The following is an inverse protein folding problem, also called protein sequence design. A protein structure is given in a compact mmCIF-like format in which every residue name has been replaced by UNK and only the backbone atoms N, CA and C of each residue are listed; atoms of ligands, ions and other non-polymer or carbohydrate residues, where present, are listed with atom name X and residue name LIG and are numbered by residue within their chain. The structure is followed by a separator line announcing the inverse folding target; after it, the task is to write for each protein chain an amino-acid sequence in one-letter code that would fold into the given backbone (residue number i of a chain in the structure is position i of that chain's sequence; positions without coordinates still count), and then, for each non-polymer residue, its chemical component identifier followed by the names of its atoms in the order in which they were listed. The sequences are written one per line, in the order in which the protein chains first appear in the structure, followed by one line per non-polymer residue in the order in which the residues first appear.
data_IF_563706866158
#
_entry.id   IF_563706866158
#
_cell.length_a   1.000
_cell.length_b   1.000
_cell.length_c   1.000
_cell.angle_alpha   90.00
_cell.angle_beta   90.00
_cell.angle_gamma   90.00
#
_symmetry.space_group_name_H-M   'P 1'
#
loop_
_entity.id
_entity.type
_entity.pdbx_description
1 polymer ?
#
# COMPACT_ATOMS: atom_id res chain seq x y z
N UNK A 1 11.23 -6.96 -14.16
CA UNK A 1 10.48 -7.12 -13.45
C UNK A 1 10.97 -7.47 -12.08
N UNK A 2 10.82 -6.82 -10.57
CA UNK A 2 9.33 -6.34 -10.43
C UNK A 2 9.49 -5.42 -9.80
N UNK A 3 8.02 -4.91 -9.72
CA UNK A 3 7.51 -4.15 -8.72
C UNK A 3 7.21 -5.17 -7.30
N UNK A 4 7.18 -4.62 -6.02
CA UNK A 4 7.07 -5.67 -4.50
C UNK A 4 5.82 -6.35 -4.77
N UNK A 5 6.54 -7.71 -5.15
CA UNK A 5 5.64 -8.98 -4.69
C UNK A 5 5.87 -9.74 -3.48
N UNK A 6 4.63 -9.41 -2.25
CA UNK A 6 5.27 -10.05 -1.31
C UNK A 6 4.46 -11.29 -0.91
N UNK A 7 5.36 -12.02 -0.31
CA UNK A 7 5.06 -13.71 0.03
C UNK A 7 4.85 -13.01 1.52
N UNK A 8 3.27 -13.94 1.67
CA UNK A 8 2.78 -14.09 3.51
C UNK A 8 2.31 -15.08 3.83
N UNK A 9 2.78 -15.06 5.03
CA UNK A 9 1.76 -16.97 5.28
C UNK A 9 0.19 -16.50 6.31
N UNK A 10 -0.32 -16.63 5.61
CA UNK A 10 -1.67 -16.52 6.35
C UNK A 10 -1.92 -18.07 7.41
N UNK A 11 -2.17 -17.54 9.16
CA UNK A 11 -2.79 -18.78 9.63
C UNK A 11 -4.06 -18.96 9.91
N UNK A 12 -4.65 -19.65 9.10
CA UNK A 12 -6.43 -19.88 8.57
C UNK A 12 -7.09 -20.99 9.73
N UNK A 13 -6.20 -21.47 10.56
CA UNK A 13 -6.65 -22.28 11.72
C UNK A 13 -7.87 -21.25 12.40
N UNK A 14 -7.92 -20.33 12.93
CA UNK A 14 -8.81 -19.20 13.56
C UNK A 14 -9.85 -19.45 13.11
N UNK A 15 -10.44 -19.77 11.88
CA UNK A 15 -11.67 -19.76 11.25
C UNK A 15 -12.29 -21.44 11.13
N UNK A 16 -11.41 -22.28 11.70
CA UNK A 16 -11.36 -23.97 11.66
C UNK A 16 -12.67 -24.24 12.57
N UNK A 17 -13.45 -23.67 13.27
CA UNK A 17 -14.16 -23.57 14.48
C UNK A 17 -15.45 -23.20 13.81
N UNK A 18 -15.77 -22.61 12.81
CA UNK A 18 -16.49 -21.92 12.88
C UNK A 18 -16.80 -21.96 10.54
N UNK A 19 -15.92 -22.57 10.06
CA UNK A 19 -15.85 -22.32 8.50
C UNK A 19 -15.12 -23.48 8.10
N UNK A 20 -15.35 -23.90 7.00
CA UNK A 20 -14.99 -25.09 5.80
C UNK A 20 -13.39 -24.37 5.49
N UNK A 21 -12.81 -24.31 5.49
CA UNK A 21 -10.84 -23.81 5.44
C UNK A 21 -11.30 -23.82 3.78
N UNK A 22 -11.23 -24.89 3.11
CA UNK A 22 -10.94 -24.89 1.74
C UNK A 22 -12.41 -23.99 1.00
N UNK A 23 -13.72 -24.00 1.08
CA UNK A 23 -14.64 -23.00 0.72
C UNK A 23 -14.02 -21.33 1.49
N UNK A 24 -13.46 -21.14 2.73
CA UNK A 24 -13.04 -20.01 2.74
C UNK A 24 -12.07 -19.60 2.04
N UNK A 25 -10.99 -20.83 1.21
CA UNK A 25 -9.69 -20.37 0.44
C UNK A 25 -10.32 -19.93 -1.30
N UNK A 26 -11.56 -21.13 -1.45
CA UNK A 26 -11.69 -20.75 -2.83
C UNK A 26 -12.76 -19.29 -2.89
N UNK A 27 -13.02 -19.02 -2.00
CA UNK A 27 -13.57 -17.30 -1.68
C UNK A 27 -12.58 -16.17 -1.69
N UNK A 28 -11.75 -16.31 -1.06
CA UNK A 28 -10.26 -15.40 -1.07
C UNK A 28 -10.01 -15.64 -2.59
N UNK A 29 -9.44 -16.95 -3.29
CA UNK A 29 -9.34 -17.01 -4.42
C UNK A 29 -10.12 -16.07 -5.43
N UNK A 30 -11.56 -16.25 -5.48
CA UNK A 30 -12.67 -15.33 -6.09
C UNK A 30 -12.08 -13.93 -6.04
N UNK A 31 -12.48 -13.56 -4.88
CA UNK A 31 -12.35 -12.02 -4.19
C UNK A 31 -11.12 -11.61 -4.20
N UNK A 32 -9.74 -12.21 -4.47
CA UNK A 32 -8.34 -11.47 -4.80
C UNK A 32 -7.70 -12.02 -6.49
N UNK A 33 -8.52 -11.78 -7.38
CA UNK A 33 -7.84 -12.62 -8.11
C UNK A 33 -6.38 -12.39 -8.52
N UNK A 34 -6.00 -11.34 -8.17
CA UNK A 34 -4.26 -10.84 -8.30
C UNK A 34 -3.31 -11.24 -6.97
N UNK A 35 -4.25 -12.27 -6.99
CA UNK A 35 -3.38 -12.70 -5.24
C UNK A 35 -2.82 -14.58 -6.09
N UNK A 36 -1.70 -15.09 -5.67
CA UNK A 36 -1.39 -16.61 -6.02
C UNK A 36 -1.03 -17.05 -4.54
N UNK A 37 -2.27 -17.65 -4.36
CA UNK A 37 -2.37 -18.93 -3.53
C UNK A 37 -1.36 -19.77 -3.46
N UNK A 38 -0.98 -20.31 -2.32
CA UNK A 38 -0.21 -21.99 -2.16
C UNK A 38 -1.14 -22.90 -1.79
N UNK A 39 -1.05 -24.18 -1.59
CA UNK A 39 -1.90 -25.41 -1.06
C UNK A 39 -1.59 -24.89 0.54
N UNK A 40 -3.15 -25.48 0.62
CA UNK A 40 -3.55 -25.36 2.07
C UNK A 40 -2.82 -26.01 3.15
N UNK A 41 -2.29 -26.15 4.04
CA UNK A 41 -1.40 -26.76 4.80
C UNK A 41 -2.16 -27.32 6.06
N UNK A 42 -2.18 -28.84 6.19
CA UNK A 42 -2.71 -29.58 7.58
C UNK A 42 -2.89 -28.48 8.72
N UNK A 43 -1.83 -27.77 8.86
CA UNK A 43 -1.81 -26.95 10.29
C UNK A 43 -2.64 -25.68 9.93
N UNK A 44 -3.82 -25.79 8.84
CA UNK A 44 -4.28 -24.55 8.48
C UNK A 44 -3.62 -23.74 8.27
N UNK A 45 -2.04 -23.30 7.29
CA UNK A 45 -1.43 -22.11 7.15
C UNK A 45 -1.50 -22.15 5.55
N UNK A 46 -1.10 -20.88 5.21
CA UNK A 46 -1.40 -20.72 3.44
C UNK A 46 -0.33 -20.06 3.30
N UNK A 47 0.43 -19.96 2.11
CA UNK A 47 1.19 -19.12 1.01
C UNK A 47 0.62 -18.47 0.51
N UNK A 48 0.43 -17.42 0.23
CA UNK A 48 0.10 -15.94 -0.42
C UNK A 48 0.91 -15.15 -0.94
N UNK A 49 1.08 -14.90 -2.20
CA UNK A 49 2.09 -14.07 -2.52
C UNK A 49 0.92 -12.93 -3.75
N UNK A 50 1.88 -11.73 -3.95
CA UNK A 50 1.16 -10.62 -4.29
C UNK A 50 1.39 -9.72 -3.87
N UNK A 51 0.71 -7.91 -4.96
CA UNK A 51 1.11 -6.90 -4.57
C UNK A 51 0.70 -6.40 -2.95
N UNK A 52 1.12 -5.35 -2.40
CA UNK A 52 0.67 -5.06 -1.18
C UNK A 52 -0.81 -4.72 -0.74
N UNK A 53 -1.25 -4.09 -2.17
CA UNK A 53 -2.70 -3.40 -1.89
C UNK A 53 -3.62 -4.61 -2.03
N UNK A 54 -3.30 -5.47 -3.02
CA UNK A 54 -3.57 -6.99 -3.05
C UNK A 54 -3.95 -7.70 -1.39
N UNK A 55 -2.58 -7.69 -1.15
CA UNK A 55 -3.01 -8.09 0.25
C UNK A 55 -3.19 -7.77 1.36
N UNK A 56 -3.21 -6.32 1.37
CA UNK A 56 -4.12 -5.44 2.00
C UNK A 56 -5.47 -5.70 1.83
N UNK A 57 -6.01 -5.43 0.32
CA UNK A 57 -7.44 -6.14 0.20
C UNK A 57 -7.68 -7.32 1.02
N UNK A 58 -7.08 -8.74 0.48
CA UNK A 58 -7.38 -9.91 1.50
C UNK A 58 -7.50 -10.04 2.68
N UNK A 59 -6.96 -8.42 3.83
CA UNK A 59 -6.54 -8.23 4.99
C UNK A 59 -7.83 -8.04 5.55
N UNK A 60 -8.30 -7.12 4.69
CA UNK A 60 -9.92 -6.29 4.72
C UNK A 60 -11.10 -7.30 4.78
N UNK A 61 -10.89 -8.43 3.80
CA UNK A 61 -11.75 -9.45 3.62
C UNK A 61 -11.89 -10.32 4.78
N UNK A 62 -10.87 -10.88 5.30
CA UNK A 62 -10.78 -11.48 6.69
C UNK A 62 -10.87 -10.77 7.33
N UNK A 63 -11.37 -9.54 7.95
CA UNK A 63 -11.23 -9.35 9.36
C UNK A 63 -12.94 -8.69 8.77
N UNK A 64 -13.51 -8.87 7.69
CA UNK A 64 -15.46 -8.73 7.47
C UNK A 64 -15.82 -10.17 8.18
N UNK A 65 -14.92 -10.96 7.46
CA UNK A 65 -15.62 -11.95 7.55
C UNK A 65 -15.48 -12.84 9.30
N UNK A 66 -14.51 -12.48 9.68
CA UNK A 66 -14.00 -12.43 11.42
C UNK A 66 -15.04 -11.93 11.94
N UNK A 67 -15.80 -10.96 11.66
CA UNK A 67 -16.57 -9.72 12.76
C UNK A 67 -17.81 -10.78 12.50
N UNK A 68 -18.35 -10.99 11.12
CA UNK A 68 -19.66 -11.93 10.79
C UNK A 68 -19.54 -12.78 11.59
N UNK A 69 -19.21 -13.32 12.03
CA UNK A 69 -18.98 -14.68 12.87
C UNK A 69 -19.04 -14.68 14.50
N UNK A 70 -18.20 -13.31 14.51
CA UNK A 70 -18.57 -13.14 15.79
C UNK A 70 -20.05 -12.36 16.58
N UNK A 71 -20.26 -11.89 15.36
CA UNK A 71 -22.10 -11.11 15.62
C UNK A 71 -22.81 -12.22 15.65
N UNK A 72 -22.65 -13.67 14.97
CA UNK A 72 -23.49 -14.89 15.32
C UNK A 72 -23.66 -15.53 16.68
N UNK A 73 -22.39 -15.63 16.80
CA UNK A 73 -22.58 -16.10 18.60
C UNK A 73 -23.29 -15.20 19.44
N UNK A 74 -23.42 -13.91 19.45
CA UNK A 74 -24.10 -13.11 20.02
C UNK A 74 -26.24 -13.27 20.25
N UNK A 75 -26.08 -13.94 18.88
CA UNK A 75 -27.42 -13.63 18.34
C UNK A 75 -28.22 -15.58 20.01
N UNK A 76 -27.12 -16.04 19.93
CA UNK A 76 -27.56 -17.34 20.58
C UNK A 76 -28.02 -17.40 22.03
N UNK A 77 -27.14 -16.59 22.90
CA UNK A 77 -27.21 -15.97 24.64
C UNK A 77 -28.25 -15.61 24.53
N UNK A 78 -29.74 -15.40 24.39
CA UNK A 78 -31.06 -14.61 24.77
C UNK A 78 -32.18 -15.71 25.18
N UNK A 79 -31.84 -15.96 26.38
CA UNK A 79 -33.48 -16.66 26.80
C UNK A 79 -33.13 -16.21 28.73
N UNK A 80 -34.22 -15.82 28.73
CA UNK A 80 -35.16 -15.79 30.34
C UNK A 80 -34.81 -14.23 31.24
N UNK A 81 -35.80 -13.64 31.08
CA UNK A 81 -36.82 -12.62 31.75
C UNK A 81 -35.94 -11.94 33.42
N UNK A 82 -36.48 -10.53 33.25
CA UNK A 82 -36.70 -9.85 34.30
C UNK A 82 -37.26 -10.06 35.61
N UNK A 83 -37.10 -9.10 36.44
CA UNK A 83 -37.24 -7.56 37.15
C UNK A 83 -36.65 -6.78 37.55
N UNK A 84 -36.49 -5.52 38.07
CA UNK A 84 -36.54 -4.22 38.84
C UNK A 84 -36.16 -4.47 39.91
N UNK A 85 -35.48 -3.37 40.35
CA UNK A 85 -35.32 -2.35 41.35
C UNK A 85 -34.42 -1.14 41.07
N UNK A 86 -34.59 0.25 40.86
CA UNK A 86 -34.59 1.03 41.92
C UNK A 86 -33.58 1.56 42.15
N UNK A 87 -32.94 3.03 41.96
CA UNK A 87 -33.03 4.45 42.22
C UNK A 87 -32.04 4.67 43.02
N UNK A 88 -30.55 4.79 43.62
CA UNK A 88 -30.60 6.33 44.02
C UNK A 88 -28.76 7.20 43.52
N UNK A 89 -29.05 8.33 43.65
CA UNK A 89 -28.51 9.42 43.15
C UNK A 89 -27.75 9.95 44.11
N UNK A 90 -26.10 10.35 43.52
CA UNK A 90 -25.41 11.61 44.17
C UNK A 90 -24.35 12.54 42.89
N UNK A 91 -24.71 13.24 42.96
CA UNK A 91 -23.72 14.90 42.92
C UNK A 91 -22.45 14.51 43.00
N UNK A 92 -21.57 15.06 42.07
CA UNK A 92 -20.31 15.58 42.31
C UNK A 92 -18.72 15.83 41.33
N UNK A 93 -19.40 17.36 40.57
CA UNK A 93 -18.81 18.04 40.27
C UNK A 93 -17.44 18.29 40.53
N UNK A 94 -16.29 17.91 39.88
CA UNK A 94 -15.14 19.07 39.88
C UNK A 94 -14.36 19.09 38.31
N UNK A 95 -14.10 20.05 38.39
CA UNK A 95 -13.45 20.92 36.82
C UNK A 95 -12.34 20.33 36.51
N UNK A 96 -11.50 20.18 35.60
CA UNK A 96 -10.83 20.78 34.63
C UNK A 96 -9.10 20.15 35.09
N UNK A 97 -8.54 19.64 34.24
CA UNK A 97 -7.06 20.39 33.82
C UNK A 97 -7.33 19.83 32.35
N UNK A 98 -6.96 20.86 31.14
CA UNK A 98 -7.05 20.88 30.06
C UNK A 98 -5.25 20.93 30.15
N UNK A 99 -5.08 19.66 29.52
CA UNK A 99 -3.76 19.72 28.97
C UNK A 99 -4.03 20.14 27.41
N UNK A 100 -3.22 20.99 26.23
CA UNK A 100 -2.99 21.53 25.16
C UNK A 100 -3.75 20.24 24.05
N UNK A 101 -4.41 20.89 23.81
CA UNK A 101 -5.10 19.82 22.59
C UNK A 101 -4.40 19.64 21.26
N UNK A 102 -2.97 18.90 21.04
CA UNK A 102 -2.34 19.42 19.96
C UNK A 102 -3.40 18.87 19.28
N UNK A 103 -3.30 20.19 17.89
CA UNK A 103 -4.36 19.80 17.01
C UNK A 103 -4.50 18.47 16.61
N UNK A 104 -5.50 17.43 16.48
CA UNK A 104 -5.58 16.30 15.94
C UNK A 104 -5.38 16.50 14.49
N UNK A 105 -3.91 16.10 13.94
CA UNK A 105 -3.83 16.22 12.36
C UNK A 105 -4.20 14.72 12.69
N UNK A 106 -5.08 14.66 11.48
CA UNK A 106 -5.49 13.50 11.30
C UNK A 106 -4.60 13.13 10.04
N UNK A 107 -3.62 11.66 10.59
CA UNK A 107 -3.04 11.34 10.24
C UNK A 107 -3.00 9.94 9.35
N UNK A 108 -2.81 9.84 7.85
CA UNK A 108 -3.05 8.58 7.13
C UNK A 108 -1.23 8.06 6.95
N UNK A 109 -1.55 6.67 6.64
CA UNK A 109 0.00 6.22 6.27
C UNK A 109 -0.68 5.14 4.88
N UNK A 110 0.45 5.30 4.34
CA UNK A 110 0.42 4.06 3.05
C UNK A 110 1.30 3.58 2.32
N UNK A 111 1.61 2.59 1.88
CA UNK A 111 2.98 1.92 2.09
C UNK A 111 3.33 1.50 0.68
N UNK A 112 4.10 2.18 -0.02
CA UNK A 112 4.42 2.09 -1.59
C UNK A 112 5.61 1.46 -2.07
N UNK A 113 5.58 1.18 -3.50
CA UNK A 113 6.94 0.46 -3.66
C UNK A 113 7.79 1.58 -4.11
N UNK A 114 9.27 1.72 -4.10
CA UNK A 114 10.41 3.34 -4.13
C UNK A 114 9.84 3.45 -5.07
N UNK A 115 10.25 2.78 -6.12
CA UNK A 115 10.24 2.83 -7.70
C UNK A 115 8.67 3.74 -8.16
N UNK A 116 7.47 3.21 -7.86
CA UNK A 116 6.42 3.71 -8.22
C UNK A 116 6.16 5.00 -6.87
N UNK A 117 6.55 5.02 -5.97
CA UNK A 117 6.39 6.24 -5.51
C UNK A 117 7.08 7.47 -6.16
N UNK A 118 8.45 7.30 -6.81
CA UNK A 118 9.30 7.91 -7.62
C UNK A 118 8.49 8.31 -8.75
N UNK A 119 8.22 7.29 -9.41
CA UNK A 119 7.41 7.73 -10.79
C UNK A 119 6.46 8.75 -10.88
N UNK A 120 5.40 8.57 -9.23
CA UNK A 120 4.28 9.50 -8.87
C UNK A 120 4.83 10.94 -8.65
N UNK A 121 6.17 10.72 -8.04
CA UNK A 121 6.79 12.04 -7.56
C UNK A 121 6.89 13.08 -9.09
N UNK A 122 7.83 12.40 -10.13
CA UNK A 122 8.54 13.00 -11.03
C UNK A 122 7.25 13.27 -12.14
N UNK A 123 6.08 12.33 -12.60
CA UNK A 123 5.47 12.52 -13.93
C UNK A 123 4.27 12.57 -13.14
N UNK A 124 3.64 12.56 -12.10
CA UNK A 124 2.17 12.67 -11.57
C UNK A 124 2.23 14.00 -10.79
N UNK A 125 2.54 14.72 -10.34
CA UNK A 125 2.81 15.56 -8.97
C UNK A 125 1.88 16.33 -8.60
N UNK A 126 0.24 16.31 -9.57
CA UNK A 126 -0.86 16.31 -8.91
C UNK A 126 -1.43 15.31 -7.73
N UNK A 127 -1.28 14.08 -8.44
CA UNK A 127 -1.69 13.24 -7.10
C UNK A 127 -0.77 13.43 -5.75
N UNK A 128 0.23 13.52 -5.83
CA UNK A 128 1.05 14.62 -4.76
C UNK A 128 0.64 15.43 -4.37
N UNK A 129 0.06 16.38 -4.58
CA UNK A 129 -0.19 17.77 -4.23
C UNK A 129 -1.41 18.35 -4.34
N UNK A 130 -2.37 17.52 -5.48
CA UNK A 130 -3.70 18.20 -5.61
C UNK A 130 -4.56 18.16 -4.48
N UNK A 131 -4.32 17.81 -3.06
CA UNK A 131 -5.54 17.31 -2.12
C UNK A 131 -5.62 18.65 -1.06
N UNK A 132 -5.06 19.75 -0.72
CA UNK A 132 -4.80 20.53 0.14
C UNK A 132 -4.74 19.49 1.90
N UNK A 133 -3.61 18.86 1.18
CA UNK A 133 -2.98 17.80 2.47
C UNK A 133 -1.58 18.03 2.45
N UNK A 134 -1.04 17.96 3.54
CA UNK A 134 0.60 17.37 3.18
C UNK A 134 0.95 16.07 2.79
N UNK A 135 1.71 15.91 2.24
CA UNK A 135 2.26 14.29 1.72
C UNK A 135 4.03 14.33 2.04
N UNK A 136 4.33 13.10 3.05
CA UNK A 136 5.64 12.95 3.17
C UNK A 136 5.67 11.36 3.01
N UNK A 137 7.12 11.31 2.49
CA UNK A 137 7.41 9.96 1.84
C UNK A 137 9.07 9.21 3.08
N UNK A 138 8.96 8.76 3.94
CA UNK A 138 10.25 8.35 3.86
C UNK A 138 10.85 7.06 3.27
N UNK A 139 12.00 6.86 2.62
CA UNK A 139 12.04 5.31 1.88
C UNK A 139 12.96 4.66 3.13
N UNK A 140 12.57 2.88 3.18
CA UNK A 140 13.18 2.23 3.43
C UNK A 140 13.65 1.50 2.65
N UNK A 141 14.75 1.36 1.55
CA UNK A 141 15.00 0.22 0.55
C UNK A 141 14.03 0.42 -0.30
N UNK A 142 13.23 -1.16 -0.63
CA UNK A 142 12.09 -1.22 -1.59
C UNK A 142 10.91 -0.34 -1.47
N UNK A 143 10.66 0.19 -0.43
CA UNK A 143 9.12 0.63 0.47
C UNK A 143 9.70 2.11 0.47
N UNK A 144 8.48 2.66 0.46
CA UNK A 144 8.23 3.86 0.74
C UNK A 144 7.05 4.27 1.69
N UNK A 145 7.27 4.69 2.84
CA UNK A 145 6.06 5.11 3.22
C UNK A 145 5.99 6.59 3.37
N UNK A 146 4.34 6.53 3.12
CA UNK A 146 4.16 7.78 2.52
C UNK A 146 3.11 8.08 4.23
N UNK A 147 3.14 9.62 4.25
CA UNK A 147 2.57 10.03 5.24
C UNK A 147 1.47 11.05 4.55
N UNK A 148 0.07 11.00 5.32
CA UNK A 148 -0.55 12.30 4.83
C UNK A 148 -1.31 12.89 5.78
N UNK A 149 -1.00 14.39 6.16
CA UNK A 149 -1.26 14.96 7.08
C UNK A 149 -2.27 15.83 6.48
N UNK A 150 -3.20 16.08 7.19
CA UNK A 150 -4.89 16.62 6.79
C UNK A 150 -4.94 17.58 7.76
N UNK A 151 -5.63 18.61 8.01
CA UNK A 151 -6.34 19.23 9.20
C UNK A 151 -6.72 19.19 9.88
N UNK A 152 -7.12 19.09 11.11
CA UNK A 152 -7.70 18.42 12.35
C UNK A 152 -9.63 18.87 12.39
N UNK A 153 -9.91 18.84 11.08
CA UNK A 153 -11.66 19.22 10.66
C UNK A 153 -12.06 17.59 9.91
N UNK A 154 -13.86 18.08 10.32
CA UNK A 154 -14.15 16.64 9.40
C UNK A 154 -14.21 16.86 7.43
N UNK A 155 -13.49 18.18 7.10
CA UNK A 155 -12.96 18.08 5.81
C UNK A 155 -12.32 18.06 5.37
N UNK A 156 -10.83 18.04 6.14
CA UNK A 156 -9.69 17.58 6.32
C UNK A 156 -9.46 16.45 6.35
N UNK A 157 -10.48 15.45 7.41
CA UNK A 157 -10.44 14.00 7.02
C UNK A 157 -10.90 13.52 5.50
N UNK A 158 -11.58 14.21 4.96
CA UNK A 158 -12.26 13.45 3.95
C UNK A 158 -11.69 14.04 2.83
N UNK A 159 -10.45 14.83 3.06
CA UNK A 159 -9.63 15.33 2.03
C UNK A 159 -8.51 14.53 1.97
N UNK A 160 -7.80 14.11 3.42
CA UNK A 160 -7.06 12.75 3.59
C UNK A 160 -7.17 11.65 3.37
N UNK A 161 -8.67 10.91 3.45
CA UNK A 161 -9.57 9.71 2.65
C UNK A 161 -9.36 9.65 1.14
N UNK A 162 -9.52 10.84 0.68
CA UNK A 162 -9.30 11.01 -0.35
C UNK A 162 -8.12 10.98 -1.27
N UNK A 163 -7.10 11.92 -0.84
CA UNK A 163 -5.77 12.05 -1.06
C UNK A 163 -5.33 10.33 -0.93
N UNK A 164 -5.46 9.50 -0.02
CA UNK A 164 -4.92 8.27 0.04
C UNK A 164 -5.13 7.22 -0.90
N UNK A 165 -6.64 7.49 -1.32
CA UNK A 165 -7.17 6.55 -2.29
C UNK A 165 -6.50 6.84 -3.73
N UNK A 166 -6.55 8.42 -3.94
CA UNK A 166 -6.11 8.59 -4.90
C UNK A 166 -4.42 8.14 -5.21
N UNK A 167 -3.91 8.41 -4.48
CA UNK A 167 -2.28 7.33 -4.28
C UNK A 167 -2.66 6.22 -4.73
N UNK A 168 -3.52 5.61 -3.71
CA UNK A 168 -3.84 4.15 -4.03
C UNK A 168 -4.26 3.48 -5.15
N UNK A 169 -5.06 4.15 -5.88
CA UNK A 169 -5.70 3.77 -7.19
C UNK A 169 -4.25 3.93 -8.11
N UNK A 170 -3.77 5.01 -8.18
CA UNK A 170 -2.83 4.77 -9.33
C UNK A 170 -1.61 4.29 -9.48
N UNK A 171 -1.35 3.71 -7.75
CA UNK A 171 -0.30 2.99 -7.49
C UNK A 171 -0.34 1.80 -7.84
N UNK A 172 -1.65 0.98 -7.93
CA UNK A 172 -2.06 -0.11 -8.34
C UNK A 172 -2.19 -0.21 -9.96
N UNK A 173 -2.50 1.24 -10.79
CA UNK A 173 -2.07 1.40 -11.89
C UNK A 173 -0.77 1.22 -12.73
N UNK A 174 -0.21 1.92 -12.13
CA UNK A 174 1.64 1.88 -12.22
C UNK A 174 2.03 0.46 -11.83
N UNK A 175 1.62 -0.15 -11.07
CA UNK A 175 2.40 -1.69 -10.63
C UNK A 175 1.67 -2.28 -12.00
N UNK A 176 0.80 -2.25 -12.48
CA UNK A 176 0.65 -3.32 -14.03
C UNK A 176 0.92 -2.96 -15.47
N UNK A 177 1.22 -1.19 -15.63
CA UNK A 177 1.96 -1.18 -16.37
C UNK A 177 3.51 -0.55 -16.44
N UNK A 178 4.18 0.08 -15.54
CA UNK A 178 5.45 0.40 -15.49
C UNK A 178 6.21 -1.58 -15.65
N UNK A 179 7.66 -1.12 -15.95
CA UNK A 179 8.46 -2.18 -15.86
C UNK A 179 10.07 -1.26 -15.36
N UNK A 180 10.51 -2.32 -14.31
CA UNK A 180 11.88 -1.79 -14.00
C UNK A 180 13.20 -2.61 -15.30
N UNK A 181 13.81 -1.76 -15.88
CA UNK A 181 15.45 -2.68 -16.43
C UNK A 181 16.68 -1.84 -15.66
N UNK A 182 17.44 -2.65 -15.26
CA UNK A 182 18.72 -2.36 -14.84
C UNK A 182 19.89 -2.18 -15.88
N UNK A 183 20.97 -1.45 -15.75
CA UNK A 183 21.70 -1.35 -17.06
C UNK A 183 23.03 -1.15 -16.11
N UNK A 184 24.07 -1.93 -16.56
CA UNK A 184 25.13 -1.89 -15.67
C UNK A 184 26.22 -1.37 -16.22
N UNK A 185 26.60 0.03 -15.38
CA UNK A 185 28.07 0.25 -15.98
C UNK A 185 29.49 -0.54 -16.16
N UNK A 186 30.11 -0.47 -17.64
CA UNK A 186 31.26 -1.68 -17.66
C UNK A 186 32.31 -1.47 -17.29
N UNK A 187 31.91 -0.47 -16.72
CA UNK A 187 33.56 0.02 -16.11
C UNK A 187 33.45 1.41 -14.88
N UNK A 188 33.54 1.14 -13.62
CA UNK A 188 33.74 2.27 -12.55
C UNK A 188 34.15 3.47 -12.92
N UNK A 189 34.85 3.75 -13.94
CA UNK A 189 35.27 5.01 -14.13
C UNK A 189 34.60 6.35 -14.21
N UNK A 190 34.71 7.35 -13.71
CA UNK A 190 34.18 8.84 -14.28
C UNK A 190 33.65 9.39 -15.31
N UNK A 191 34.83 9.02 -16.48
CA UNK A 191 34.70 9.77 -18.00
C UNK A 191 33.16 8.29 -17.88
N UNK A 192 33.13 6.89 -18.15
CA UNK A 192 31.77 5.87 -18.01
C UNK A 192 30.71 6.71 -17.60
N UNK A 193 30.15 7.05 -15.97
CA UNK A 193 29.64 7.71 -15.80
C UNK A 193 28.98 8.88 -16.14
N UNK A 194 29.68 9.69 -16.89
CA UNK A 194 29.66 10.78 -17.80
C UNK A 194 29.53 10.65 -18.78
N UNK A 195 29.47 9.85 -19.84
CA UNK A 195 29.14 9.32 -20.76
C UNK A 195 27.62 8.87 -21.17
N UNK A 196 27.01 7.88 -19.67
CA UNK A 196 25.82 7.92 -19.19
C UNK A 196 25.26 8.66 -19.17
N UNK A 197 25.72 9.88 -18.72
CA UNK A 197 24.69 11.07 -18.28
C UNK A 197 25.10 12.17 -19.46
N UNK A 198 25.36 11.86 -20.02
CA UNK A 198 25.91 12.62 -21.74
C UNK A 198 24.45 12.10 -22.34
N UNK A 199 24.46 10.70 -22.39
CA UNK A 199 23.21 10.00 -22.95
C UNK A 199 21.87 10.28 -22.75
N UNK A 200 21.63 9.92 -21.47
CA UNK A 200 20.35 10.03 -20.77
C UNK A 200 19.78 11.19 -20.87
N UNK A 201 20.38 12.58 -20.68
CA UNK A 201 20.11 13.77 -21.15
C UNK A 201 19.41 14.25 -22.57
N UNK A 202 20.33 13.37 -23.45
CA UNK A 202 19.59 13.29 -25.06
C UNK A 202 18.46 12.24 -25.27
N UNK A 203 18.36 11.22 -24.41
CA UNK A 203 17.62 10.19 -24.47
C UNK A 203 16.30 10.72 -23.71
N UNK A 204 15.95 11.69 -22.38
CA UNK A 204 15.04 12.13 -22.07
C UNK A 204 13.83 13.14 -22.18
N UNK A 205 14.29 13.66 -23.78
CA UNK A 205 13.37 13.85 -24.40
C UNK A 205 12.75 13.18 -25.68
N UNK A 206 13.32 11.77 -25.63
CA UNK A 206 12.65 11.42 -26.41
C UNK A 206 11.44 10.35 -25.86
N UNK A 207 12.24 10.08 -24.74
CA UNK A 207 11.56 8.85 -23.79
C UNK A 207 10.74 9.66 -22.18
N UNK A 208 10.21 10.64 -22.56
CA UNK A 208 9.73 11.39 -20.98
C UNK A 208 8.98 10.93 -20.24
N UNK A 209 8.46 9.63 -20.69
CA UNK A 209 7.92 8.89 -19.68
C UNK A 209 8.71 7.81 -19.17
N UNK A 210 9.90 7.76 -19.12
CA UNK A 210 11.18 7.15 -18.18
C UNK A 210 11.55 7.63 -17.41
N UNK A 211 11.62 7.40 -15.86
CA UNK A 211 12.38 7.51 -14.86
C UNK A 211 13.62 6.80 -14.84
N UNK A 212 14.81 7.77 -14.70
CA UNK A 212 16.32 7.22 -14.58
C UNK A 212 16.49 6.99 -13.14
N UNK A 213 16.90 6.24 -12.64
CA UNK A 213 17.09 6.41 -11.14
C UNK A 213 18.73 5.69 -10.84
N UNK A 214 19.87 7.07 -11.02
CA UNK A 214 21.28 6.34 -11.06
C UNK A 214 21.62 6.04 -9.98
N UNK A 215 22.73 4.93 -10.10
CA UNK A 215 23.43 4.46 -8.53
C UNK A 215 25.15 4.12 -8.82
N UNK A 216 26.35 3.87 -7.82
CA UNK A 216 27.31 4.16 -8.64
C UNK A 216 27.70 3.02 -9.30
N UNK A 217 26.85 1.73 -9.57
CA UNK A 217 27.46 0.36 -10.07
C UNK A 217 26.21 0.57 -11.54
N UNK A 218 25.09 1.04 -11.23
CA UNK A 218 23.98 0.79 -13.06
C UNK A 218 23.41 1.68 -12.27
N UNK A 219 22.32 2.15 -13.27
CA UNK A 219 21.21 2.49 -13.17
C UNK A 219 20.16 1.97 -13.66
N UNK A 220 18.99 2.61 -12.62
CA UNK A 220 17.64 1.38 -13.10
C UNK A 220 16.33 2.41 -14.09
N UNK A 221 15.72 2.01 -14.78
CA UNK A 221 15.31 2.72 -15.72
C UNK A 221 13.97 1.83 -15.20
N UNK A 222 12.81 3.23 -15.32
CA UNK A 222 11.18 2.67 -14.58
C UNK A 222 9.93 3.46 -15.84
N UNK A 223 9.33 3.20 -16.34
CA UNK A 223 8.47 3.50 -17.72
C UNK A 223 7.66 1.97 -18.05
N UNK A 224 6.96 2.75 -18.75
CA UNK A 224 6.71 1.60 -19.56
C UNK A 224 7.01 0.35 -20.53
N UNK A 225 6.60 -0.70 -20.60
CA UNK A 225 7.31 -1.90 -21.40
C UNK A 225 8.26 -1.21 -22.95
N UNK A 226 6.95 -0.14 -23.61
CA UNK A 226 7.37 0.07 -24.83
C UNK A 226 8.70 1.22 -24.70
N UNK A 227 8.49 2.33 -23.55
CA UNK A 227 9.78 3.05 -24.08
C UNK A 227 10.80 2.67 -22.81
N UNK A 228 10.69 1.83 -22.01
CA UNK A 228 11.95 1.13 -21.55
C UNK A 228 12.69 0.74 -22.62
N UNK A 229 12.15 -0.61 -23.26
CA UNK A 229 12.19 -1.40 -23.85
C UNK A 229 13.43 -0.30 -25.55
N UNK A 230 12.75 0.68 -26.11
CA UNK A 230 13.49 1.95 -26.23
C UNK A 230 14.11 2.25 -26.02
N UNK A 231 14.28 2.69 -24.98
CA UNK A 231 15.51 3.41 -24.06
C UNK A 231 16.70 2.20 -24.21
N UNK A 232 16.43 1.38 -23.70
CA UNK A 232 17.42 0.51 -23.71
C UNK A 232 18.07 -0.04 -25.20
N UNK A 233 17.52 -0.04 -26.21
CA UNK A 233 18.14 -0.19 -27.82
C UNK A 233 18.72 0.57 -27.43
N UNK A 234 18.52 1.99 -27.82
CA UNK A 234 19.15 2.93 -27.68
C UNK A 234 20.84 3.38 -26.68
N UNK A 235 20.18 3.16 -25.99
CA UNK A 235 21.61 2.41 -24.80
C UNK A 235 22.54 1.56 -25.42
N UNK A 236 22.07 0.50 -26.34
CA UNK A 236 23.09 -0.49 -26.97
C UNK A 236 24.06 -0.41 -28.33
N UNK A 237 23.06 0.68 -28.66
CA UNK A 237 23.54 1.47 -30.23
C UNK A 237 25.15 2.21 -29.73
#
# INVERSE_FOLDING_TARGET
QAFLWVRSTLNMAVFRDHLVLEDLVEEMKKQSPDLSFGPLQRDGQIAVQGSFPALRGLREFLLLKAKSLSEEDSREGKSLQRPRRKLQEHRGAAEVRNSPREALTEKQVLVLDTDIYHYMKCFLPRVLQGCGVVISGVTDGDITTVCIESPGSKAGAAQGSKAKKMIENHSVELQKILRKERIRFKEHSRAEKQRYRQLWERLRARYPGVLVIPYDTHFDLVGTSVDVFGFTEEVKR
#
